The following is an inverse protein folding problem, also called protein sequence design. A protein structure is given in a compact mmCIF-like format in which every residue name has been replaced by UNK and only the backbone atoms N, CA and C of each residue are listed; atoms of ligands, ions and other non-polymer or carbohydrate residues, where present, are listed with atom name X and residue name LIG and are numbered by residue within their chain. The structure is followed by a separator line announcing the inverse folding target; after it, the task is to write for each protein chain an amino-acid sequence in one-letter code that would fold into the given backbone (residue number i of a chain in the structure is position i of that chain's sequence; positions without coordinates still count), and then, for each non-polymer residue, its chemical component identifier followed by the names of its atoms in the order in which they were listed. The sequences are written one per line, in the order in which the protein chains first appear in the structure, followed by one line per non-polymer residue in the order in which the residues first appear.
data_IF_352225397536
#
_entry.id   IF_352225397536
#
_cell.length_a   1.000
_cell.length_b   1.000
_cell.length_c   1.000
_cell.angle_alpha   90.00
_cell.angle_beta   90.00
_cell.angle_gamma   90.00
#
_symmetry.space_group_name_H-M   'P 1'
#
loop_
_entity.id
_entity.type
_entity.pdbx_description
1 polymer ?
#
# COMPACT_ATOMS: atom_id res chain seq x y z
N UNK A 1 2.71 -19.15 -14.94
CA UNK A 1 2.34 -17.64 -14.92
C UNK A 1 2.43 -17.08 -13.70
N UNK A 2 2.80 -15.71 -13.71
CA UNK A 2 3.24 -15.18 -12.33
C UNK A 2 1.56 -14.48 -12.52
N UNK A 3 0.96 -14.53 -11.44
CA UNK A 3 0.08 -13.13 -10.54
C UNK A 3 0.25 -12.18 -10.55
N UNK A 4 0.72 -11.00 -11.44
CA UNK A 4 0.69 -10.22 -10.80
C UNK A 4 -0.23 -9.14 -9.74
N UNK A 5 0.32 -9.00 -8.88
CA UNK A 5 -1.01 -8.52 -7.49
C UNK A 5 0.30 -7.16 -6.45
N UNK A 6 -0.36 -6.82 -6.00
CA UNK A 6 0.35 -5.32 -5.26
C UNK A 6 0.42 -6.28 -3.67
N UNK A 7 1.47 -6.17 -2.98
CA UNK A 7 1.49 -6.11 -1.63
C UNK A 7 1.86 -5.06 -1.06
N UNK A 8 1.20 -4.98 0.07
CA UNK A 8 1.11 -3.47 1.10
C UNK A 8 1.30 -3.93 2.49
N UNK A 9 2.08 -3.09 2.89
CA UNK A 9 3.22 -3.01 4.34
C UNK A 9 2.53 -1.86 4.63
N UNK A 10 1.37 -1.55 6.09
CA UNK A 10 1.03 0.39 6.20
C UNK A 10 2.10 0.42 7.12
N UNK A 11 2.82 -0.54 7.75
CA UNK A 11 3.52 -0.53 8.96
C UNK A 11 2.72 -0.26 10.37
N UNK A 12 3.12 0.90 11.85
CA UNK A 12 2.54 0.49 12.52
C UNK A 12 1.88 1.96 12.46
N UNK A 13 0.27 2.41 13.21
CA UNK A 13 0.08 3.42 12.83
C UNK A 13 0.05 4.28 14.46
N UNK A 14 0.89 4.16 15.06
CA UNK A 14 1.45 4.80 16.35
C UNK A 14 3.21 4.67 16.33
N UNK A 15 3.57 3.98 15.28
CA UNK A 15 5.08 3.90 15.38
C UNK A 15 6.02 2.91 16.38
N UNK A 16 5.30 2.00 16.39
CA UNK A 16 5.65 1.34 17.41
C UNK A 16 6.91 0.29 17.00
N UNK A 17 7.97 0.57 18.58
CA UNK A 17 8.93 -0.10 18.46
C UNK A 17 9.34 -1.35 17.65
N UNK A 18 10.40 -1.83 16.99
CA UNK A 18 10.76 -2.80 15.84
C UNK A 18 11.81 -3.06 16.13
N UNK A 19 12.46 -4.84 16.24
CA UNK A 19 13.65 -4.98 16.48
C UNK A 19 14.43 -4.97 15.03
N UNK A 20 13.91 -4.74 14.06
CA UNK A 20 14.01 -5.20 12.68
C UNK A 20 14.14 -3.39 12.09
N UNK A 21 13.64 -2.34 12.05
CA UNK A 21 13.48 -1.47 11.63
C UNK A 21 13.56 -0.39 12.76
N UNK A 22 14.77 0.39 12.58
CA UNK A 22 15.23 1.54 13.63
C UNK A 22 14.58 3.15 13.78
N UNK A 23 13.88 3.05 13.12
CA UNK A 23 12.80 4.72 12.94
C UNK A 23 11.80 4.20 12.02
N UNK A 24 10.71 4.14 13.11
CA UNK A 24 9.95 3.70 12.43
C UNK A 24 8.61 5.04 12.94
N UNK A 25 8.14 5.82 11.41
CA UNK A 25 7.59 6.42 11.84
C UNK A 25 5.88 6.09 11.94
N UNK A 26 5.13 6.42 12.57
CA UNK A 26 3.16 6.23 12.68
C UNK A 26 3.11 6.51 11.42
N UNK A 27 2.29 5.59 10.82
CA UNK A 27 2.07 4.86 9.40
C UNK A 27 0.46 3.97 9.56
N UNK A 28 -0.20 4.85 8.13
CA UNK A 28 -1.54 3.96 8.09
C UNK A 28 -1.95 3.81 6.16
N UNK A 29 -2.87 3.28 6.24
CA UNK A 29 -2.78 3.14 4.43
C UNK A 29 -3.98 3.43 4.02
N UNK A 30 -5.04 3.99 3.35
CA UNK A 30 -5.83 4.04 3.02
C UNK A 30 -5.73 3.46 1.28
N UNK A 31 -7.33 2.46 1.25
CA UNK A 31 -7.31 1.71 -0.36
C UNK A 31 -8.63 2.54 -0.71
N UNK A 32 -8.39 3.15 -1.72
CA UNK A 32 -10.13 3.11 -2.65
C UNK A 32 -10.04 2.02 -3.80
N UNK A 33 -10.77 1.17 -4.05
CA UNK A 33 -10.68 0.51 -4.84
C UNK A 33 -12.16 0.26 -5.73
N UNK A 34 -11.75 0.00 -6.77
CA UNK A 34 -12.79 0.84 -8.02
C UNK A 34 -12.59 -0.52 -9.21
N UNK A 35 -13.40 -1.66 -9.12
CA UNK A 35 -13.27 -3.03 -10.15
C UNK A 35 -11.59 -3.48 -10.11
N UNK A 36 -11.13 -3.22 -11.34
CA UNK A 36 -9.48 -3.87 -11.23
C UNK A 36 -8.58 -2.45 -10.55
N UNK A 37 -8.80 -1.54 -10.66
CA UNK A 37 -8.19 -0.63 -10.18
C UNK A 37 -8.18 0.03 -8.65
N UNK A 38 -6.79 -0.24 -7.80
CA UNK A 38 -6.88 0.27 -6.42
C UNK A 38 -5.83 1.70 -6.28
N UNK A 39 -6.13 2.64 -6.12
CA UNK A 39 -5.39 3.73 -5.48
C UNK A 39 -4.92 3.16 -4.04
N UNK A 40 -3.61 3.33 -3.67
CA UNK A 40 -3.29 3.44 -2.25
C UNK A 40 -2.65 4.80 -1.70
N UNK A 41 -2.97 4.94 -0.67
CA UNK A 41 -2.89 6.04 0.18
C UNK A 41 -2.21 6.20 1.40
N UNK A 42 -0.58 6.16 1.26
CA UNK A 42 0.26 6.06 2.27
C UNK A 42 0.68 6.92 3.19
N UNK A 43 -0.06 7.54 4.61
CA UNK A 43 -0.22 8.33 5.34
C UNK A 43 1.04 8.19 6.55
N UNK A 44 1.97 9.00 6.42
CA UNK A 44 3.21 8.55 7.12
C UNK A 44 3.32 10.08 8.04
N UNK A 45 3.36 10.11 9.36
CA UNK A 45 3.63 11.44 10.43
C UNK A 45 5.47 11.24 10.13
N UNK A 46 6.04 12.44 9.69
CA UNK A 46 7.57 12.53 9.25
C UNK A 46 7.34 14.02 10.05
N UNK A 47 8.38 14.01 11.09
CA UNK A 47 8.94 15.28 11.83
C UNK A 47 7.54 16.08 12.30
N UNK A 48 6.60 15.40 12.54
CA UNK A 48 5.42 16.28 12.98
C UNK A 48 4.20 16.89 12.22
N UNK A 49 4.42 16.45 10.89
CA UNK A 49 4.00 16.52 9.54
C UNK A 49 3.59 15.15 9.10
N UNK A 50 1.59 15.26 8.71
CA UNK A 50 1.43 14.40 7.71
C UNK A 50 2.29 14.50 6.13
N UNK A 51 3.06 13.30 5.56
CA UNK A 51 2.87 13.19 4.68
C UNK A 51 2.27 12.44 3.54
N UNK A 52 1.34 12.36 2.62
CA UNK A 52 0.92 11.62 2.13
C UNK A 52 1.69 11.26 0.53
N UNK A 53 1.51 9.46 0.10
CA UNK A 53 2.03 9.64 -1.29
C UNK A 53 0.39 8.54 -1.62
N UNK A 54 0.77 8.76 -2.87
CA UNK A 54 -0.62 7.96 -3.98
C UNK A 54 -0.18 7.34 -5.00
N UNK A 55 -0.70 6.12 -4.48
CA UNK A 55 -0.32 4.92 -5.82
C UNK A 55 -1.05 4.53 -6.34
N UNK A 56 -1.16 4.49 -7.62
CA UNK A 56 -2.50 4.32 -9.22
C UNK A 56 -1.70 2.33 -9.37
N UNK A 57 -2.85 1.54 -8.87
CA UNK A 57 -2.66 0.21 -9.53
C UNK A 57 -3.48 -0.32 -10.35
N UNK A 58 -3.57 -0.67 -11.71
CA UNK A 58 -5.01 -1.55 -11.91
C UNK A 58 -4.03 -2.77 -12.70
N UNK A 59 -4.84 -3.80 -12.07
CA UNK A 59 -4.77 -5.26 -12.56
C UNK A 59 -5.19 -5.64 -13.88
N UNK A 60 -4.38 -5.96 -14.94
CA UNK A 60 -4.41 -6.68 -16.02
C UNK A 60 -5.62 -7.51 -16.05
N UNK A 61 -6.66 -7.66 -16.79
CA UNK A 61 -7.40 -8.77 -16.77
C UNK A 61 -6.62 -9.77 -17.60
N UNK A 62 -6.79 -11.27 -16.67
CA UNK A 62 -6.13 -12.47 -17.89
C UNK A 62 -7.26 -12.72 -18.53
N UNK A 63 -7.11 -12.82 -19.70
CA UNK A 63 -8.71 -13.49 -20.66
C UNK A 63 -7.99 -14.82 -20.64
N UNK A 64 -8.48 -15.34 -20.12
CA UNK A 64 -8.63 -16.74 -20.10
C UNK A 64 -9.43 -17.15 -20.95
N UNK A 65 -8.56 -17.03 -21.88
CA UNK A 65 -9.55 -17.98 -23.89
C UNK A 65 -9.49 -19.55 -23.10
N UNK A 66 -10.88 -20.09 -22.18
CA UNK A 66 -11.31 -21.10 -22.46
C UNK A 66 -10.92 -21.83 -23.28
N UNK A 67 -10.06 -22.92 -24.12
CA UNK A 67 -10.29 -23.74 -25.30
C UNK A 67 -9.90 -25.47 -24.59
#
# INVERSE_FOLDING_TARGET
MRVAGVVINPGSATGAYSSVTYDVNPSFVLMDIDGLHVVVYVYELIDGEVKVDKIDFKKTATTHSAH
#
